data_IF_108643761591
#
_entry.id   IF_108643761591
#
_cell.length_a   1.000
_cell.length_b   1.000
_cell.length_c   1.000
_cell.angle_alpha   90.00
_cell.angle_beta   90.00
_cell.angle_gamma   90.00
#
_symmetry.space_group_name_H-M   'P 1'
#
loop_
_entity.id
_entity.type
_entity.pdbx_description
1 polymer ?
#
# COMPACT_ATOMS: atom_id res chain seq x y z
N UNK A 1 63.53 -0.20 20.84
CA UNK A 1 62.16 -0.50 20.67
C UNK A 1 61.87 0.44 21.75
N UNK A 2 60.96 1.08 21.06
CA UNK A 2 59.64 1.43 21.13
C UNK A 2 58.21 1.66 21.99
N UNK A 3 58.07 2.25 22.62
CA UNK A 3 56.21 2.18 23.45
C UNK A 3 55.54 3.12 22.56
N UNK A 4 55.27 3.05 21.39
CA UNK A 4 53.54 3.40 21.09
C UNK A 4 52.53 3.26 21.66
N UNK A 5 52.07 4.22 22.45
CA UNK A 5 50.43 3.98 23.86
C UNK A 5 49.73 4.47 22.49
N UNK A 6 48.86 3.38 21.96
CA UNK A 6 48.19 3.16 21.00
C UNK A 6 46.52 3.33 21.72
N UNK A 7 46.17 4.63 22.28
CA UNK A 7 44.72 4.88 22.98
C UNK A 7 43.43 4.14 21.61
N UNK A 8 42.66 3.52 22.46
CA UNK A 8 41.98 2.83 21.52
C UNK A 8 40.43 3.85 21.98
N UNK A 9 40.50 4.51 20.97
CA UNK A 9 39.21 5.30 20.94
C UNK A 9 37.94 4.10 20.50
N UNK A 10 36.72 4.10 21.33
CA UNK A 10 36.03 3.39 21.08
C UNK A 10 34.75 3.53 20.83
N UNK A 11 34.47 4.01 19.54
CA UNK A 11 33.47 5.04 18.96
C UNK A 11 32.40 3.95 19.11
N UNK A 12 31.33 4.02 20.20
CA UNK A 12 29.85 3.20 20.45
C UNK A 12 29.10 4.39 19.32
N UNK A 13 28.82 3.41 17.84
CA UNK A 13 27.95 4.05 17.28
C UNK A 13 26.54 3.01 17.74
N UNK A 14 25.93 4.09 18.23
CA UNK A 14 24.19 3.94 18.25
C UNK A 14 23.62 3.84 17.15
N UNK A 15 23.05 2.35 17.18
CA UNK A 15 22.67 1.73 15.73
C UNK A 15 20.90 2.00 16.19
N UNK A 16 20.68 3.49 15.61
CA UNK A 16 19.15 3.43 15.77
C UNK A 16 18.44 2.68 14.95
N UNK A 17 17.14 1.62 15.36
CA UNK A 17 16.63 0.70 14.22
C UNK A 17 15.90 1.75 14.23
N UNK A 18 15.36 1.87 12.64
CA UNK A 18 14.07 2.25 12.26
C UNK A 18 12.94 1.03 11.55
N UNK A 19 11.78 1.01 12.17
CA UNK A 19 10.86 0.16 11.16
C UNK A 19 10.45 0.59 10.29
N UNK A 20 10.48 0.10 9.37
CA UNK A 20 9.49 0.38 8.16
C UNK A 20 8.31 -0.79 7.50
N UNK A 21 6.99 -0.21 6.95
CA UNK A 21 6.40 -1.00 6.16
C UNK A 21 6.59 -0.73 5.10
N UNK A 22 6.76 -2.54 4.22
CA UNK A 22 6.98 -2.16 2.53
C UNK A 22 5.30 -2.49 2.16
N UNK A 23 4.84 -0.97 1.26
CA UNK A 23 3.86 -1.87 0.27
C UNK A 23 4.56 -1.58 -0.98
N UNK A 24 3.55 -2.83 -1.71
CA UNK A 24 4.21 -3.23 -3.11
C UNK A 24 3.22 -3.48 -4.27
N UNK A 25 3.31 -2.63 -4.81
CA UNK A 25 2.46 -2.73 -6.39
C UNK A 25 2.84 -2.39 -7.89
N UNK A 26 1.94 -2.76 -8.27
CA UNK A 26 2.78 -2.61 -9.83
C UNK A 26 2.60 -0.68 -10.29
N UNK A 27 3.72 -0.33 -11.03
CA UNK A 27 4.02 1.13 -11.79
C UNK A 27 2.77 1.51 -12.20
N UNK A 28 2.75 0.88 -13.04
CA UNK A 28 1.62 1.24 -14.14
C UNK A 28 0.83 0.45 -14.56
N UNK A 29 -0.82 0.39 -14.84
CA UNK A 29 -1.22 -0.59 -15.89
C UNK A 29 -1.66 0.32 -16.60
N UNK A 30 -2.56 -1.02 -17.96
CA UNK A 30 -3.46 -0.01 -18.97
C UNK A 30 -4.26 -1.11 -19.34
N UNK A 31 -5.59 -0.43 -19.01
CA UNK A 31 -6.31 -1.58 -19.59
C UNK A 31 -7.35 -0.96 -20.27
N UNK A 32 -8.41 -1.73 -21.53
CA UNK A 32 -8.97 -1.35 -22.27
C UNK A 32 -10.16 -0.66 -21.88
N UNK A 33 -11.56 0.32 -22.06
CA UNK A 33 -12.64 0.65 -21.69
C UNK A 33 -13.57 -0.30 -21.92
N UNK A 34 -14.34 -0.72 -20.28
CA UNK A 34 -15.22 -1.64 -20.84
C UNK A 34 -14.65 -3.00 -19.47
N UNK A 35 -12.98 -3.40 -19.47
CA UNK A 35 -12.12 -3.94 -19.15
C UNK A 35 -12.74 -4.03 -17.49
N UNK A 36 -11.99 -4.95 -16.83
CA UNK A 36 -11.75 -5.03 -15.52
C UNK A 36 -9.86 -4.64 -15.25
N UNK A 37 -10.16 -4.15 -14.11
CA UNK A 37 -8.62 -3.72 -13.35
C UNK A 37 -8.66 -4.77 -12.22
N UNK A 38 -7.44 -5.32 -12.11
CA UNK A 38 -7.25 -5.76 -10.87
C UNK A 38 -5.72 -5.56 -10.24
N UNK A 39 -5.29 -4.43 -9.58
CA UNK A 39 -4.73 -4.33 -8.76
C UNK A 39 -3.96 -5.07 -7.56
N UNK A 40 -2.87 -6.11 -7.60
CA UNK A 40 -2.12 -6.61 -6.43
C UNK A 40 -1.32 -5.52 -5.28
N UNK A 41 -1.58 -5.73 -4.19
CA UNK A 41 -0.72 -4.68 -3.43
C UNK A 41 -0.29 -5.90 -1.80
N UNK A 42 1.01 -6.19 -2.19
CA UNK A 42 2.00 -7.31 -1.58
C UNK A 42 2.06 -6.35 -0.45
N UNK A 43 2.06 -6.47 1.23
CA UNK A 43 2.54 -5.78 2.06
C UNK A 43 3.57 -6.47 3.38
N UNK A 44 4.30 -6.11 3.94
CA UNK A 44 5.06 -6.44 4.79
C UNK A 44 4.64 -6.63 6.33
N UNK A 45 3.80 -6.61 6.37
CA UNK A 45 2.39 -6.97 7.71
C UNK A 45 1.75 -7.65 7.27
N UNK A 46 1.33 -8.44 8.54
CA UNK A 46 0.25 -9.55 8.79
C UNK A 46 -1.33 -8.67 7.94
N UNK A 47 -1.81 -8.75 6.84
CA UNK A 47 -2.85 -8.49 6.44
C UNK A 47 -4.39 -9.00 7.70
N UNK A 48 -4.12 -9.51 8.56
CA UNK A 48 -5.06 -9.77 9.54
C UNK A 48 -4.80 -9.40 10.45
N UNK A 49 -3.73 -8.50 10.67
CA UNK A 49 -2.65 -7.57 12.17
C UNK A 49 -3.50 -6.16 11.88
N UNK A 50 -4.14 -5.84 10.69
CA UNK A 50 -3.60 -4.25 10.22
C UNK A 50 -4.82 -4.15 9.16
N UNK A 51 -5.38 -3.18 9.35
CA UNK A 51 -6.15 -2.29 8.01
C UNK A 51 -5.30 -2.05 7.27
N UNK A 52 -5.86 -1.76 5.66
CA UNK A 52 -5.01 -1.50 4.55
C UNK A 52 -6.48 -0.85 3.61
N UNK A 53 -5.78 0.36 2.92
CA UNK A 53 -6.68 1.69 2.34
C UNK A 53 -6.26 1.62 0.99
N UNK A 54 -7.08 1.72 0.49
CA UNK A 54 -7.43 1.70 -1.07
C UNK A 54 -7.49 3.66 -1.43
N UNK A 55 -6.82 4.58 -2.15
CA UNK A 55 -7.37 5.87 -2.26
C UNK A 55 -7.14 5.74 -4.05
N UNK A 56 -7.28 6.46 -4.59
CA UNK A 56 -7.11 7.07 -5.85
C UNK A 56 -7.43 8.63 -6.33
N UNK A 57 -6.43 9.06 -7.04
CA UNK A 57 -6.25 10.32 -7.44
C UNK A 57 -6.28 10.41 -8.76
N UNK A 58 -7.38 11.00 -9.47
CA UNK A 58 -7.82 11.92 -10.72
C UNK A 58 -6.58 12.91 -10.94
N UNK A 59 -6.01 12.62 -12.34
CA UNK A 59 -5.49 13.98 -12.60
C UNK A 59 -6.13 15.35 -12.40
N UNK A 60 -5.13 15.85 -12.14
CA UNK A 60 -5.46 17.15 -11.43
C UNK A 60 -6.73 17.45 -10.42
N UNK A 61 -6.98 16.10 -9.60
CA UNK A 61 -7.94 16.44 -8.47
C UNK A 61 -7.02 16.27 -7.38
N UNK A 62 -7.99 16.24 -6.19
CA UNK A 62 -7.28 15.63 -4.54
C UNK A 62 -7.70 14.33 -5.02
N UNK A 63 -7.08 13.57 -3.59
CA UNK A 63 -7.38 12.10 -3.45
C UNK A 63 -8.48 12.14 -2.72
N UNK A 64 -8.84 11.04 -3.52
CA UNK A 64 -10.27 10.39 -3.38
C UNK A 64 -10.06 8.95 -2.44
N UNK A 65 -10.46 8.36 -1.00
CA UNK A 65 -10.53 7.54 -0.57
C UNK A 65 -11.63 6.24 -1.57
N UNK A 66 -11.32 5.06 -1.48
CA UNK A 66 -11.73 4.07 -2.33
C UNK A 66 -12.94 2.96 -0.82
N UNK A 67 -11.83 2.56 -0.02
CA UNK A 67 -12.13 1.95 1.16
C UNK A 67 -10.86 1.58 1.81
N UNK A 68 -11.29 0.70 2.58
CA UNK A 68 -10.13 -0.14 3.21
C UNK A 68 -10.93 -1.37 3.79
N UNK A 69 -9.75 -2.37 3.99
CA UNK A 69 -10.24 -3.50 4.26
C UNK A 69 -9.15 -3.83 5.93
N UNK A 70 -10.62 -4.72 6.61
CA UNK A 70 -9.71 -4.66 8.28
C UNK A 70 -9.36 -6.20 8.69
N UNK A 71 -8.64 -6.54 9.60
CA UNK A 71 -7.96 -7.29 10.01
C UNK A 71 -8.78 -8.58 10.65
N UNK A 72 -10.27 -8.21 10.53
CA UNK A 72 -11.44 -9.35 10.38
C UNK A 72 -11.85 -9.41 9.29
N UNK A 73 -11.36 -9.14 7.84
CA UNK A 73 -11.91 -9.56 6.21
C UNK A 73 -13.26 -8.47 6.22
N UNK A 74 -13.62 -7.12 7.03
CA UNK A 74 -14.35 -6.60 6.99
C UNK A 74 -14.49 -5.31 5.68
N UNK A 75 -15.01 -5.09 4.36
CA UNK A 75 -14.63 -3.88 4.19
C UNK A 75 -15.46 -2.75 3.88
N UNK A 76 -15.13 -1.65 3.58
CA UNK A 76 -16.01 -0.37 3.96
C UNK A 76 -15.30 0.50 2.61
N UNK A 77 -16.06 0.98 2.12
CA UNK A 77 -16.17 1.57 0.97
C UNK A 77 -16.93 3.11 1.05
N UNK A 78 -16.08 3.86 0.32
CA UNK A 78 -17.20 5.39 0.59
C UNK A 78 -18.34 5.43 -0.66
N UNK A 79 -19.13 6.28 -0.24
CA UNK A 79 -20.52 6.25 -1.24
C UNK A 79 -20.29 6.23 -2.51
N UNK A 80 -19.49 7.24 -3.09
CA UNK A 80 -19.15 7.62 -4.56
C UNK A 80 -18.44 6.30 -5.08
N UNK A 81 -17.76 5.28 -4.13
CA UNK A 81 -16.96 4.20 -5.35
C UNK A 81 -17.21 3.05 -4.83
N UNK A 82 -18.28 2.58 -3.59
CA UNK A 82 -18.76 1.72 -3.28
C UNK A 82 -19.65 0.33 -4.31
N UNK A 83 -20.39 0.91 -5.35
CA UNK A 83 -20.16 0.48 -6.48
C UNK A 83 -19.17 0.05 -7.75
N UNK A 84 -18.34 0.74 -7.91
CA UNK A 84 -17.06 0.39 -8.92
C UNK A 84 -16.17 -0.29 -8.58
N UNK A 85 -15.80 -0.42 -6.87
CA UNK A 85 -14.91 -1.45 -7.00
C UNK A 85 -15.08 -2.56 -5.86
N UNK A 86 -14.45 -3.48 -5.60
CA UNK A 86 -14.45 -4.19 -4.46
C UNK A 86 -13.03 -4.60 -4.26
N UNK A 87 -12.66 -5.74 -2.84
CA UNK A 87 -11.57 -5.53 -2.39
C UNK A 87 -11.24 -7.36 -1.90
N UNK A 88 -10.37 -8.13 -2.34
CA UNK A 88 -9.81 -9.11 -1.68
C UNK A 88 -8.47 -9.12 -1.25
N UNK A 89 -8.84 -10.78 -0.57
CA UNK A 89 -7.20 -10.27 0.29
C UNK A 89 -6.66 -12.47 0.63
N UNK A 90 -5.88 -12.36 0.18
CA UNK A 90 -4.84 -13.46 0.32
C UNK A 90 -3.90 -13.58 1.76
N UNK A 91 -4.18 -13.83 2.66
CA UNK A 91 -3.38 -14.12 3.74
C UNK A 91 -2.19 -14.48 4.08
N UNK A 92 -1.48 -15.80 3.00
CA UNK A 92 -0.97 -16.59 2.74
C UNK A 92 0.13 -15.68 2.23
N UNK A 93 0.05 -14.47 1.17
CA UNK A 93 0.83 -13.91 0.55
C UNK A 93 1.01 -12.08 1.22
N UNK A 94 0.36 -12.81 1.81
CA UNK A 94 -0.07 -11.11 2.52
C UNK A 94 -0.18 -9.51 1.94
N UNK A 95 -1.30 -9.58 0.26
CA UNK A 95 -1.79 -9.43 -0.78
C UNK A 95 -2.99 -9.10 0.04
N UNK A 96 -3.75 -7.83 -0.56
CA UNK A 96 -4.64 -6.78 -0.67
C UNK A 96 -4.72 -6.64 -2.05
N UNK A 97 -5.75 -6.60 -3.05
CA UNK A 97 -6.23 -6.59 -4.15
C UNK A 97 -7.68 -5.24 -3.79
N UNK A 98 -7.43 -4.81 -5.26
CA UNK A 98 -8.46 -3.87 -5.53
C UNK A 98 -9.16 -4.28 -6.64
N UNK A 99 -10.52 -4.56 -7.02
CA UNK A 99 -10.86 -4.92 -8.45
C UNK A 99 -11.55 -4.02 -9.00
N UNK A 100 -11.78 -3.37 -10.16
CA UNK A 100 -12.19 -2.62 -10.44
C UNK A 100 -13.42 -3.00 -12.25
N UNK A 101 -14.68 -3.26 -12.04
CA UNK A 101 -15.34 -3.60 -13.43
C UNK A 101 -15.95 -2.29 -14.21
N UNK A 102 -15.66 -2.88 -15.21
CA UNK A 102 -16.32 -1.88 -16.42
C UNK A 102 -15.85 -0.22 -16.38
N UNK A 103 -14.26 -0.86 -16.55
CA UNK A 103 -13.27 0.73 -16.64
C UNK A 103 -13.70 1.65 -17.52
N UNK A 104 -14.05 2.69 -17.43
CA UNK A 104 -13.96 3.96 -18.02
C UNK A 104 -12.61 5.53 -17.89
N UNK A 105 -12.90 5.96 -19.00
CA UNK A 105 -11.73 7.24 -18.86
C UNK A 105 -11.93 7.75 -17.69
N UNK A 106 -13.09 8.27 -17.48
CA UNK A 106 -12.90 9.07 -15.52
C UNK A 106 -12.26 7.91 -14.52
N UNK A 107 -12.21 7.00 -14.82
CA UNK A 107 -11.39 6.32 -13.62
C UNK A 107 -9.90 6.39 -13.75
N UNK A 108 -9.37 7.02 -15.17
CA UNK A 108 -7.99 6.51 -14.94
C UNK A 108 -7.16 7.48 -14.14
N UNK A 109 -6.65 6.98 -12.92
CA UNK A 109 -6.40 7.66 -11.85
C UNK A 109 -4.60 7.32 -11.07
N UNK A 110 -4.10 7.75 -10.12
CA UNK A 110 -2.77 6.97 -9.62
C UNK A 110 -3.83 6.02 -8.25
N UNK A 111 -3.55 5.52 -8.41
CA UNK A 111 -3.85 4.19 -7.24
C UNK A 111 -2.76 3.76 -6.31
N UNK A 112 -3.17 4.08 -4.94
CA UNK A 112 -2.40 3.88 -3.97
C UNK A 112 -3.04 2.85 -2.99
N UNK A 113 -1.60 1.78 -2.81
CA UNK A 113 -2.42 1.22 -1.54
C UNK A 113 -1.38 1.66 -0.32
N UNK A 114 -2.14 2.17 1.09
CA UNK A 114 -1.74 2.62 2.39
C UNK A 114 -1.82 2.28 3.03
N UNK A 115 -1.21 2.14 4.13
CA UNK A 115 -1.59 1.56 6.00
C UNK A 115 -2.95 2.36 6.23
N UNK A 116 -2.69 3.90 6.12
CA UNK A 116 -3.25 5.07 6.91
C UNK A 116 -4.37 5.20 5.91
N UNK A 117 -5.26 5.99 6.17
CA UNK A 117 -6.56 6.80 5.55
C UNK A 117 -5.70 8.30 5.50
N UNK A 118 -5.62 8.69 4.28
CA UNK A 118 -6.14 10.11 4.03
C UNK A 118 -6.55 11.10 5.47
#
# INVERSE_FOLDING_TARGET
HTMFSTSLLLLLAAASYVHGEELTQPASMTVQPGQSLSINCKVSYSVTSYYTHWIRQPAGKTLEWIGRLRSDGQTTFSDKLKNKFSFSRDTSTNTITIQGQNMQAEDTAVYYCARHSQ
#
